data_IF_839157203604
#
_entry.id   IF_839157203604
#
_cell.length_a   1.000
_cell.length_b   1.000
_cell.length_c   1.000
_cell.angle_alpha   90.00
_cell.angle_beta   90.00
_cell.angle_gamma   90.00
#
_symmetry.space_group_name_H-M   'P 1'
#
loop_
_entity.id
_entity.type
_entity.pdbx_description
1 polymer ?
#
# COMPACT_ATOMS: atom_id res chain seq x y z
N UNK A 1 -1.04 -6.17 10.99
CA UNK A 1 0.28 -6.33 9.88
C UNK A 1 -0.25 -5.60 8.48
N UNK A 2 -1.27 -5.15 8.11
CA UNK A 2 -1.74 -4.75 6.33
C UNK A 2 -1.82 -3.18 6.42
N UNK A 3 -1.69 -2.31 7.94
CA UNK A 3 -2.30 -0.74 7.60
C UNK A 3 -0.73 -0.02 7.97
N UNK A 4 0.99 -0.95 8.27
CA UNK A 4 1.53 -0.36 8.26
C UNK A 4 2.80 0.19 6.95
N UNK A 5 2.64 -0.40 6.06
CA UNK A 5 2.89 -0.50 5.05
C UNK A 5 2.85 0.32 3.53
N UNK A 6 1.55 0.87 4.18
CA UNK A 6 0.62 1.61 2.52
C UNK A 6 1.17 3.10 3.02
N UNK A 7 1.73 3.63 3.93
CA UNK A 7 2.03 4.94 4.53
C UNK A 7 3.57 5.49 4.05
N UNK A 8 4.52 4.57 3.58
CA UNK A 8 5.77 5.22 2.85
C UNK A 8 5.82 5.32 1.63
N UNK A 9 5.07 5.00 1.04
CA UNK A 9 5.46 4.71 -0.45
C UNK A 9 4.39 6.09 -1.22
N UNK A 10 3.32 6.84 -0.31
CA UNK A 10 2.68 7.81 -0.65
C UNK A 10 3.63 9.00 -0.47
N UNK A 11 4.65 9.55 0.41
CA UNK A 11 4.63 10.98 1.08
C UNK A 11 6.19 11.19 0.14
N UNK A 12 6.74 10.68 -0.67
CA UNK A 12 8.30 11.14 -1.61
C UNK A 12 7.65 12.01 -2.60
N UNK A 13 6.56 11.36 -3.59
CA UNK A 13 5.99 11.71 -4.71
C UNK A 13 5.42 13.21 -4.75
N UNK A 14 5.26 14.25 -4.09
CA UNK A 14 4.21 15.31 -3.44
C UNK A 14 5.02 16.50 -3.32
N UNK A 15 6.35 16.81 -3.29
CA UNK A 15 7.30 18.21 -2.70
C UNK A 15 7.94 18.06 -3.38
N UNK A 16 8.18 18.13 -4.70
CA UNK A 16 9.23 18.92 -5.44
C UNK A 16 8.53 19.67 -6.74
N UNK A 17 7.71 20.65 -6.27
CA UNK A 17 7.84 21.62 -6.97
C UNK A 17 7.51 23.02 -6.00
N UNK A 18 8.77 23.89 -6.13
CA UNK A 18 9.18 25.38 -6.14
C UNK A 18 10.96 25.51 -5.55
N UNK A 19 12.12 26.06 -6.65
CA UNK A 19 12.67 27.27 -6.24
C UNK A 19 13.95 26.69 -7.28
N UNK A 20 14.04 27.48 -8.48
CA UNK A 20 14.96 27.89 -9.36
C UNK A 20 14.89 29.04 -9.89
N UNK A 21 15.69 30.03 -9.11
CA UNK A 21 15.88 31.24 -9.84
C UNK A 21 17.15 31.30 -10.31
N UNK A 22 17.72 31.55 -11.50
CA UNK A 22 18.83 32.08 -12.36
C UNK A 22 20.25 31.33 -11.75
N UNK A 23 19.91 30.45 -13.64
CA UNK A 23 21.58 29.82 -14.38
C UNK A 23 21.28 30.22 -15.62
N UNK A 24 22.17 31.43 -16.13
CA UNK A 24 22.32 31.59 -17.86
C UNK A 24 22.93 30.45 -18.48
N UNK A 25 21.92 29.87 -19.20
CA UNK A 25 22.66 28.69 -20.08
C UNK A 25 22.46 29.32 -21.46
N UNK A 26 23.43 29.13 -21.97
CA UNK A 26 23.57 29.60 -23.53
C UNK A 26 23.03 28.44 -24.33
N UNK A 27 21.57 29.58 -24.74
CA UNK A 27 20.54 29.33 -25.62
C UNK A 27 21.20 28.16 -26.80
N UNK A 28 21.01 26.92 -26.89
CA UNK A 28 21.43 26.05 -27.86
C UNK A 28 19.56 26.45 -28.44
N UNK A 29 20.13 26.61 -29.89
CA UNK A 29 18.58 26.83 -30.63
C UNK A 29 17.85 25.48 -30.44
N UNK A 30 16.41 24.98 -30.28
CA UNK A 30 15.44 24.13 -29.80
C UNK A 30 14.91 24.40 -31.46
N UNK A 31 15.39 22.59 -31.73
CA UNK A 31 14.65 22.42 -33.50
C UNK A 31 13.52 22.63 -33.17
N UNK A 32 12.95 23.37 -34.34
CA UNK A 32 11.85 24.07 -35.02
C UNK A 32 11.15 22.87 -34.67
N UNK A 33 10.19 22.91 -34.08
CA UNK A 33 8.77 21.75 -34.39
C UNK A 33 9.14 20.66 -35.15
N UNK A 34 10.02 19.46 -34.46
CA UNK A 34 9.71 18.21 -34.80
C UNK A 34 8.01 17.84 -35.30
N UNK A 35 7.61 17.74 -36.19
CA UNK A 35 6.50 17.00 -37.10
C UNK A 35 6.21 15.98 -36.59
N UNK A 36 5.11 16.26 -35.62
CA UNK A 36 4.56 14.84 -34.46
C UNK A 36 4.51 13.71 -35.81
N UNK A 37 5.29 12.86 -36.55
CA UNK A 37 4.57 11.89 -36.87
C UNK A 37 3.52 11.30 -36.98
N UNK A 38 2.02 10.66 -37.59
CA UNK A 38 1.13 10.40 -37.55
C UNK A 38 1.30 8.64 -37.85
N UNK A 39 0.38 7.92 -37.06
CA UNK A 39 0.26 6.64 -37.64
C UNK A 39 -0.89 6.15 -38.04
N UNK A 40 -0.85 5.29 -39.72
CA UNK A 40 -1.33 5.13 -40.50
C UNK A 40 -2.41 6.77 -41.63
N UNK A 41 -3.16 6.44 -41.71
CA UNK A 41 -3.67 7.21 -42.44
C UNK A 41 -4.39 8.68 -42.02
N UNK A 42 -4.44 9.74 -42.30
CA UNK A 42 -5.10 10.94 -41.84
C UNK A 42 -5.94 10.94 -41.73
N UNK A 43 -6.52 11.08 -40.40
CA UNK A 43 -8.18 11.24 -40.23
C UNK A 43 -8.70 12.74 -39.63
N UNK A 44 -8.08 13.20 -39.15
CA UNK A 44 -8.46 15.05 -38.72
C UNK A 44 -7.42 15.79 -38.61
N UNK A 45 -7.05 16.98 -39.27
CA UNK A 45 -6.22 17.99 -39.18
C UNK A 45 -7.10 19.25 -38.65
N UNK A 46 -6.14 20.00 -37.62
CA UNK A 46 -6.40 21.42 -37.78
C UNK A 46 -5.35 22.47 -37.63
N UNK A 47 -4.88 22.92 -38.33
CA UNK A 47 -3.65 23.58 -38.59
C UNK A 47 -2.77 22.63 -38.56
N UNK A 48 -1.37 23.06 -37.91
CA UNK A 48 -0.77 21.76 -37.19
C UNK A 48 -0.80 20.23 -36.75
N UNK A 49 -1.81 20.68 -36.08
CA UNK A 49 -2.71 19.73 -35.52
C UNK A 49 -2.81 18.72 -36.52
N UNK A 50 -2.39 17.40 -36.27
CA UNK A 50 -2.83 16.10 -36.96
C UNK A 50 -2.64 14.84 -35.78
N UNK A 51 -3.90 14.21 -36.24
CA UNK A 51 -4.50 12.63 -35.83
C UNK A 51 -4.31 11.39 -36.91
N UNK A 52 -3.48 10.48 -36.85
CA UNK A 52 -3.89 9.41 -37.77
C UNK A 52 -4.66 8.05 -37.48
N UNK A 53 -5.24 7.79 -38.05
CA UNK A 53 -6.34 6.60 -37.41
C UNK A 53 -5.62 5.59 -36.63
N UNK A 54 -4.47 5.27 -36.55
CA UNK A 54 -4.07 3.79 -35.95
C UNK A 54 -3.76 4.97 -34.27
N UNK A 55 -3.70 6.36 -34.18
CA UNK A 55 -3.14 6.87 -32.98
C UNK A 55 -4.36 6.62 -32.71
N UNK A 56 -5.43 7.56 -33.22
CA UNK A 56 -6.87 7.66 -32.68
C UNK A 56 -7.20 6.24 -32.21
N UNK A 57 -7.25 5.08 -32.55
CA UNK A 57 -7.88 4.18 -32.28
C UNK A 57 -6.80 3.71 -31.29
N UNK A 58 -5.58 3.55 -31.17
CA UNK A 58 -4.53 3.38 -29.50
C UNK A 58 -5.20 4.16 -28.19
N UNK A 59 -6.41 5.85 -28.42
CA UNK A 59 -6.59 6.62 -27.42
C UNK A 59 -8.00 5.61 -27.26
N UNK A 60 -8.71 5.13 -27.81
CA UNK A 60 -10.02 4.58 -28.10
C UNK A 60 -9.62 3.26 -26.90
N UNK A 61 -8.43 2.72 -27.69
CA UNK A 61 -8.83 1.26 -26.71
C UNK A 61 -7.84 1.50 -25.45
N UNK A 62 -7.31 2.40 -24.99
CA UNK A 62 -6.61 3.36 -23.78
C UNK A 62 -8.24 3.59 -22.73
N UNK A 63 -9.51 4.46 -23.18
CA UNK A 63 -10.29 4.42 -22.68
C UNK A 63 -11.11 3.26 -22.35
N UNK A 64 -11.02 2.12 -23.20
CA UNK A 64 -11.92 0.71 -23.61
C UNK A 64 -12.74 0.18 -21.76
N UNK A 65 -11.11 0.35 -20.46
CA UNK A 65 -11.36 -0.58 -19.53
C UNK A 65 -12.72 0.72 -18.88
N UNK A 66 -12.80 2.07 -18.73
CA UNK A 66 -13.41 2.94 -18.42
C UNK A 66 -14.92 2.91 -19.03
N UNK A 67 -14.71 2.86 -20.31
CA UNK A 67 -16.14 2.95 -21.08
C UNK A 67 -17.06 1.42 -21.11
N UNK A 68 -16.15 0.22 -20.59
CA UNK A 68 -16.49 -0.70 -20.41
C UNK A 68 -17.90 -0.70 -19.13
N UNK A 69 -17.12 -0.05 -18.09
CA UNK A 69 -17.51 0.08 -16.91
C UNK A 69 -18.64 0.46 -17.39
N UNK A 70 -19.18 1.63 -17.57
CA UNK A 70 -19.99 2.27 -17.74
C UNK A 70 -20.77 1.50 -18.99
N UNK A 71 -20.83 0.42 -19.69
CA UNK A 71 -21.83 -0.15 -20.33
C UNK A 71 -21.65 0.70 -21.59
N UNK A 72 -20.36 1.60 -22.16
CA UNK A 72 -20.42 2.35 -23.11
C UNK A 72 -19.38 0.90 -24.64
N UNK A 73 -19.83 0.93 -25.52
CA UNK A 73 -18.81 0.19 -26.85
C UNK A 73 -17.88 1.33 -27.31
N UNK A 74 -16.71 1.63 -27.16
CA UNK A 74 -16.09 2.71 -28.13
C UNK A 74 -15.63 1.95 -29.21
N UNK A 75 -16.08 0.83 -30.04
CA UNK A 75 -16.14 0.79 -31.26
C UNK A 75 -17.46 1.00 -31.91
N UNK A 76 -18.40 1.61 -31.30
CA UNK A 76 -19.55 2.09 -31.55
C UNK A 76 -19.31 3.58 -32.59
N UNK A 77 -19.58 3.37 -33.91
CA UNK A 77 -19.09 4.59 -34.51
C UNK A 77 -20.02 5.90 -34.14
N UNK A 78 -21.13 5.79 -33.24
CA UNK A 78 -21.24 7.59 -33.16
C UNK A 78 -20.83 7.51 -31.68
N UNK A 79 -19.91 6.60 -31.23
CA UNK A 79 -18.77 6.64 -30.06
C UNK A 79 -17.51 7.28 -30.18
N UNK A 80 -16.57 6.82 -31.28
CA UNK A 80 -16.14 7.19 -32.34
C UNK A 80 -15.63 8.50 -33.10
N UNK A 81 -17.12 8.82 -33.57
CA UNK A 81 -17.20 10.60 -33.71
C UNK A 81 -17.10 11.46 -33.30
N UNK A 82 -17.88 10.69 -32.08
CA UNK A 82 -17.85 12.14 -30.43
C UNK A 82 -16.52 12.19 -29.89
N UNK A 83 -16.02 10.88 -29.61
CA UNK A 83 -14.11 11.26 -29.04
C UNK A 83 -13.49 11.93 -30.44
N UNK A 84 -13.51 11.69 -31.98
CA UNK A 84 -13.11 12.48 -32.81
C UNK A 84 -13.03 14.23 -32.84
N UNK A 85 -14.63 14.42 -32.75
CA UNK A 85 -14.90 15.61 -32.66
C UNK A 85 -14.70 16.51 -31.40
N UNK A 86 -14.32 15.87 -30.08
CA UNK A 86 -14.08 16.31 -29.06
C UNK A 86 -12.16 16.34 -28.74
N UNK A 87 -11.48 15.96 -29.82
CA UNK A 87 -10.36 15.98 -30.36
C UNK A 87 -9.83 17.16 -30.91
N UNK A 88 -10.67 17.32 -32.19
CA UNK A 88 -10.63 18.47 -33.25
C UNK A 88 -11.36 19.71 -32.24
N UNK A 89 -12.27 19.48 -31.31
CA UNK A 89 -12.59 20.73 -30.54
C UNK A 89 -11.58 21.38 -29.57
N UNK A 90 -10.99 20.24 -29.34
CA UNK A 90 -9.79 20.75 -28.27
C UNK A 90 -8.54 21.65 -28.96
N UNK A 91 -8.34 20.65 -30.31
CA UNK A 91 -6.97 21.72 -30.96
C UNK A 91 -7.42 23.00 -31.12
N UNK A 92 -9.20 23.28 -31.78
CA UNK A 92 -9.46 24.78 -32.02
C UNK A 92 -8.89 25.37 -31.20
N UNK A 93 -9.22 24.70 -29.83
CA UNK A 93 -9.62 25.88 -28.76
C UNK A 93 -8.07 26.21 -28.36
N UNK A 94 -7.37 25.20 -28.48
CA UNK A 94 -5.73 25.20 -28.32
C UNK A 94 -4.77 26.18 -29.30
N UNK A 95 -5.44 25.87 -30.65
CA UNK A 95 -5.16 27.66 -31.61
C UNK A 95 -5.59 28.69 -30.92
N UNK A 96 -6.90 28.80 -31.15
CA UNK A 96 -7.67 30.08 -30.17
C UNK A 96 -6.61 30.55 -28.85
N UNK A 97 -6.04 29.81 -28.33
CA UNK A 97 -5.44 30.20 -26.90
C UNK A 97 -4.09 30.68 -27.19
N UNK A 98 -3.37 30.22 -28.22
CA UNK A 98 -2.28 30.39 -29.07
C UNK A 98 -2.13 31.62 -29.78
N UNK A 99 -3.10 31.79 -30.32
CA UNK A 99 -3.30 33.41 -30.71
C UNK A 99 -3.62 34.31 -29.56
N UNK A 100 -4.52 33.94 -28.94
CA UNK A 100 -4.42 34.95 -27.19
C UNK A 100 -3.39 35.05 -26.44
N UNK A 101 -2.39 34.32 -27.07
CA UNK A 101 -0.84 34.15 -26.71
C UNK A 101 -0.72 33.43 -24.84
N UNK A 102 -1.92 32.79 -24.76
CA UNK A 102 -1.90 32.20 -23.96
C UNK A 102 -0.95 31.23 -23.14
N UNK A 103 -0.10 30.39 -24.47
CA UNK A 103 1.05 29.90 -24.45
C UNK A 103 2.55 30.59 -23.86
N UNK A 104 2.04 32.10 -23.91
CA UNK A 104 3.74 32.78 -23.72
C UNK A 104 3.52 33.26 -21.66
N UNK A 105 2.43 32.55 -21.69
CA UNK A 105 1.91 32.84 -19.95
C UNK A 105 3.10 32.29 -19.24
N UNK A 106 3.75 32.75 -17.87
CA UNK A 106 4.80 32.70 -17.21
C UNK A 106 4.58 30.77 -16.43
N UNK A 107 3.25 30.90 -15.53
CA UNK A 107 2.70 29.77 -15.33
C UNK A 107 2.43 28.95 -15.88
N UNK A 108 1.67 29.14 -17.47
CA UNK A 108 1.57 27.95 -18.32
C UNK A 108 2.92 27.25 -19.16
N UNK A 109 3.77 28.03 -19.09
CA UNK A 109 5.19 27.32 -19.43
C UNK A 109 6.12 26.55 -18.37
N UNK A 110 6.34 27.59 -16.24
CA UNK A 110 6.22 26.77 -15.75
C UNK A 110 5.94 24.63 -15.86
N UNK A 111 4.29 25.08 -16.12
CA UNK A 111 3.48 24.19 -16.24
C UNK A 111 3.89 22.65 -16.92
N UNK A 112 3.90 23.58 -18.09
CA UNK A 112 4.36 21.97 -19.55
C UNK A 112 6.10 21.80 -19.37
N UNK A 113 6.94 22.78 -19.12
CA UNK A 113 8.34 22.52 -18.48
C UNK A 113 8.55 21.03 -16.92
N UNK A 114 7.50 21.47 -16.29
CA UNK A 114 7.50 20.63 -15.19
C UNK A 114 6.91 18.94 -15.53
N UNK A 115 5.77 19.23 -16.55
CA UNK A 115 5.58 17.94 -16.92
C UNK A 115 6.51 17.11 -17.53
N UNK A 116 7.13 17.92 -18.58
CA UNK A 116 7.90 17.45 -19.28
C UNK A 116 9.48 16.70 -18.68
N UNK A 117 9.80 17.44 -17.46
CA UNK A 117 10.50 17.17 -16.19
C UNK A 117 9.89 15.61 -16.14
N UNK A 118 8.62 15.58 -15.24
CA UNK A 118 7.87 14.57 -15.02
C UNK A 118 7.64 13.19 -15.97
N UNK A 119 7.37 13.20 -17.48
CA UNK A 119 7.70 12.54 -18.08
C UNK A 119 9.04 11.98 -18.86
N UNK A 120 9.85 12.58 -18.67
CA UNK A 120 11.43 11.95 -18.92
C UNK A 120 11.95 11.19 -18.09
N UNK A 121 11.54 12.00 -16.69
CA UNK A 121 11.99 10.45 -15.46
C UNK A 121 10.98 9.02 -15.44
N UNK A 122 9.87 9.61 -15.98
CA UNK A 122 9.24 8.51 -15.49
C UNK A 122 9.24 7.18 -17.11
N UNK A 123 9.84 7.72 -18.30
CA UNK A 123 10.31 7.30 -18.83
C UNK A 123 11.62 6.41 -18.90
N UNK A 124 12.48 7.52 -18.14
CA UNK A 124 13.94 6.62 -18.02
C UNK A 124 13.38 5.58 -16.85
N UNK A 125 12.91 5.58 -15.99
CA UNK A 125 12.16 4.50 -14.70
C UNK A 125 11.50 3.60 -15.75
N UNK A 126 10.77 3.69 -16.42
CA UNK A 126 10.10 2.59 -17.29
C UNK A 126 10.69 1.97 -18.26
N UNK A 127 11.82 2.65 -18.98
CA UNK A 127 12.53 1.61 -19.03
C UNK A 127 13.72 0.83 -18.91
N UNK A 128 14.09 1.79 -17.81
CA UNK A 128 15.40 0.86 -17.11
C UNK A 128 14.87 -0.23 -16.30
N UNK A 129 13.64 -0.52 -15.74
CA UNK A 129 12.91 -1.25 -14.95
C UNK A 129 12.03 -2.79 -15.87
N UNK A 130 11.76 -2.28 -16.83
CA UNK A 130 11.28 -3.01 -18.41
C UNK A 130 11.80 -4.84 -17.85
N UNK A 131 13.31 -4.59 -18.11
CA UNK A 131 13.63 -6.23 -18.10
C UNK A 131 13.73 -6.82 -16.67
N UNK A 132 13.21 -6.43 -15.70
CA UNK A 132 13.35 -6.46 -14.20
C UNK A 132 12.93 -7.87 -13.98
N UNK A 133 13.47 -8.50 -13.94
CA UNK A 133 12.35 -10.18 -13.69
C UNK A 133 13.37 -10.79 -12.03
N UNK A 134 12.36 -11.18 -11.55
CA UNK A 134 12.10 -12.40 -10.13
C UNK A 134 12.38 -14.01 -10.58
N UNK A 135 13.46 -14.47 -10.23
CA UNK A 135 13.45 -15.73 -10.49
C UNK A 135 13.05 -16.74 -9.55
N UNK A 136 12.43 -17.78 -9.90
CA UNK A 136 12.03 -18.49 -9.02
C UNK A 136 13.00 -19.01 -7.72
N UNK A 137 14.35 -18.83 -7.71
CA UNK A 137 15.10 -19.28 -7.09
C UNK A 137 15.41 -18.09 -5.77
N UNK A 138 15.26 -17.05 -6.42
CA UNK A 138 14.96 -15.69 -5.46
C UNK A 138 13.85 -15.49 -3.98
N UNK A 139 12.45 -16.49 -5.18
CA UNK A 139 11.41 -16.16 -4.26
C UNK A 139 11.87 -17.70 -3.73
N UNK A 140 12.43 -18.72 -3.56
CA UNK A 140 12.59 -19.75 -2.26
C UNK A 140 14.08 -19.36 -1.53
N UNK A 141 14.64 -18.64 -1.99
CA UNK A 141 15.68 -18.11 -1.00
C UNK A 141 14.90 -16.96 0.09
N UNK A 142 14.58 -16.32 -0.59
CA UNK A 142 13.44 -14.88 0.20
C UNK A 142 12.68 -15.88 0.98
N UNK A 143 11.60 -16.85 0.92
CA UNK A 143 10.86 -17.36 1.57
C UNK A 143 11.86 -18.24 2.84
N UNK A 144 12.70 -18.98 2.34
CA UNK A 144 13.58 -19.92 3.14
C UNK A 144 14.05 -19.20 4.62
N UNK A 145 15.05 -18.17 4.15
CA UNK A 145 15.59 -17.00 5.02
C UNK A 145 14.26 -15.98 5.82
N UNK A 146 13.40 -15.90 5.13
CA UNK A 146 12.11 -15.09 6.08
C UNK A 146 10.57 -16.20 7.03
N UNK A 147 10.95 -17.53 6.84
CA UNK A 147 9.86 -18.62 7.15
C UNK A 147 9.05 -18.26 8.24
N UNK A 148 10.12 -17.87 9.53
CA UNK A 148 9.35 -17.43 10.77
C UNK A 148 8.45 -15.84 10.39
N UNK A 149 8.65 -15.17 9.49
CA UNK A 149 7.62 -13.83 9.25
C UNK A 149 6.14 -14.77 8.99
N UNK A 150 6.42 -15.55 7.94
CA UNK A 150 5.17 -16.17 7.33
C UNK A 150 4.20 -17.38 8.34
N UNK A 151 4.81 -17.16 9.66
CA UNK A 151 4.07 -18.41 10.74
C UNK A 151 2.87 -17.43 10.97
N UNK A 152 1.88 -18.21 11.17
CA UNK A 152 0.64 -17.51 11.57
C UNK A 152 0.81 -17.12 12.99
N UNK A 153 0.05 -16.31 13.43
CA UNK A 153 0.12 -16.06 15.04
C UNK A 153 -0.15 -17.60 15.80
N UNK A 154 0.34 -18.08 17.09
CA UNK A 154 -0.50 -18.70 18.16
C UNK A 154 -1.64 -19.04 18.56
N UNK A 155 -2.79 -20.07 18.21
CA UNK A 155 -4.22 -20.10 19.13
C UNK A 155 -3.64 -21.31 20.49
N UNK A 156 -4.25 -19.77 21.34
CA UNK A 156 -4.29 -20.37 23.01
C UNK A 156 -5.85 -20.66 23.29
N UNK A 157 -5.77 -21.76 23.48
CA UNK A 157 -7.32 -21.97 24.09
C UNK A 157 -7.88 -21.72 25.98
N UNK A 158 -7.97 -20.67 25.94
CA UNK A 158 -8.26 -19.69 27.26
C UNK A 158 -9.81 -20.00 27.93
N UNK A 159 -9.23 -20.17 29.39
CA UNK A 159 -10.40 -20.27 30.70
C UNK A 159 -10.37 -18.70 31.14
N UNK A 160 -11.77 -18.31 31.92
CA UNK A 160 -11.44 -17.48 32.27
C UNK A 160 -12.51 -17.09 33.35
N UNK A 161 -11.87 -16.59 34.82
CA UNK A 161 -12.82 -16.07 36.15
C UNK A 161 -12.79 -15.10 35.83
N UNK A 162 -13.52 -13.66 35.94
CA UNK A 162 -13.91 -12.37 36.21
C UNK A 162 -14.87 -12.06 37.68
N UNK A 163 -14.28 -11.11 38.12
CA UNK A 163 -15.28 -11.00 39.50
C UNK A 163 -14.62 -9.62 39.98
N UNK A 164 -16.02 -9.24 40.80
CA UNK A 164 -15.69 -7.29 40.72
C UNK A 164 -14.94 -7.13 41.71
N UNK A 165 -14.36 -8.36 42.56
CA UNK A 165 -13.56 -7.62 43.85
C UNK A 165 -12.15 -8.47 44.15
N UNK A 166 -11.41 -7.76 44.69
CA UNK A 166 -10.16 -8.87 44.56
C UNK A 166 -9.93 -9.48 45.83
N UNK A 167 -11.27 -9.40 47.15
CA UNK A 167 -11.24 -10.49 48.26
C UNK A 167 -11.78 -11.55 47.45
N UNK A 168 -12.85 -11.48 46.41
CA UNK A 168 -13.38 -12.94 45.82
C UNK A 168 -12.34 -13.74 45.19
N UNK A 169 -11.79 -12.87 44.07
CA UNK A 169 -10.93 -13.40 43.53
C UNK A 169 -9.44 -13.81 44.23
N UNK A 170 -8.99 -13.77 45.31
CA UNK A 170 -8.22 -14.33 46.04
C UNK A 170 -8.90 -15.53 46.63
N UNK A 171 -10.17 -15.63 46.93
CA UNK A 171 -10.57 -16.85 47.50
C UNK A 171 -10.52 -17.79 46.42
N UNK A 172 -11.13 -17.47 45.69
CA UNK A 172 -10.90 -18.06 44.10
C UNK A 172 -9.78 -18.76 43.91
N UNK A 173 -8.62 -18.49 43.67
CA UNK A 173 -7.21 -18.55 43.81
C UNK A 173 -6.99 -19.71 44.47
N UNK A 174 -7.21 -19.29 45.76
CA UNK A 174 -6.63 -20.26 47.02
C UNK A 174 -7.23 -21.83 46.56
N UNK A 175 -9.00 -21.32 46.02
CA UNK A 175 -9.51 -22.57 45.71
C UNK A 175 -8.94 -23.31 44.79
N UNK A 176 -8.46 -22.79 43.35
CA UNK A 176 -7.88 -23.61 41.94
C UNK A 176 -6.48 -23.50 42.82
N UNK A 177 -5.87 -23.14 43.39
CA UNK A 177 -4.30 -23.82 44.14
C UNK A 177 -4.72 -24.80 44.95
N UNK A 178 -6.47 -25.62 45.60
CA UNK A 178 -6.58 -26.18 45.88
C UNK A 178 -7.07 -27.43 45.62
N UNK A 179 -6.65 -27.49 43.96
CA UNK A 179 -7.23 -28.53 43.16
C UNK A 179 -8.93 -28.35 42.70
N UNK A 180 -9.51 -27.70 42.96
CA UNK A 180 -10.61 -27.07 42.30
C UNK A 180 -11.32 -26.93 41.29
N UNK A 181 -12.43 -27.38 40.86
CA UNK A 181 -12.01 -27.38 38.95
C UNK A 181 -12.78 -25.75 38.86
N UNK A 182 -11.81 -25.56 37.98
CA UNK A 182 -11.86 -23.96 37.16
C UNK A 182 -13.11 -23.61 36.60
N UNK A 183 -13.61 -25.09 35.75
CA UNK A 183 -14.66 -24.39 35.19
C UNK A 183 -16.06 -24.51 36.18
N UNK A 184 -15.74 -25.14 37.17
CA UNK A 184 -17.14 -25.37 37.86
C UNK A 184 -17.02 -24.03 38.60
N UNK A 185 -15.80 -23.63 39.38
CA UNK A 185 -15.36 -21.79 39.78
C UNK A 185 -16.32 -21.06 38.93
N UNK A 186 -15.76 -21.13 37.44
CA UNK A 186 -16.02 -20.04 36.44
C UNK A 186 -17.62 -19.82 36.46
N UNK A 187 -17.99 -20.97 36.40
CA UNK A 187 -19.79 -21.43 36.43
C UNK A 187 -20.52 -20.86 37.62
N UNK A 188 -20.29 -20.70 38.47
CA UNK A 188 -20.72 -20.21 40.24
C UNK A 188 -20.48 -19.01 40.27
N UNK A 189 -18.92 -18.18 39.75
CA UNK A 189 -18.86 -17.15 40.33
C UNK A 189 -18.11 -16.16 39.51
N UNK A 190 -17.90 -16.36 38.10
CA UNK A 190 -17.56 -15.42 36.98
C UNK A 190 -18.74 -14.60 36.45
N UNK A 191 -18.36 -13.23 36.73
CA UNK A 191 -19.68 -12.57 35.56
C UNK A 191 -18.91 -12.00 34.36
N UNK A 192 -18.06 -12.83 33.57
CA UNK A 192 -17.92 -12.47 32.30
C UNK A 192 -18.84 -13.28 31.61
N UNK A 193 -19.61 -13.24 30.57
CA UNK A 193 -20.07 -13.79 28.95
C UNK A 193 -19.94 -15.35 29.31
N UNK A 194 -18.60 -15.71 29.26
CA UNK A 194 -18.36 -17.32 28.83
C UNK A 194 -19.04 -17.58 30.45
N UNK A 195 -19.05 -17.22 31.57
CA UNK A 195 -19.51 -17.63 32.77
C UNK A 195 -20.33 -19.06 32.16
N UNK A 196 -21.52 -19.23 31.50
CA UNK A 196 -22.04 -20.17 31.29
C UNK A 196 -21.24 -21.58 30.49
N UNK A 197 -20.25 -21.40 30.19
CA UNK A 197 -19.49 -21.96 29.30
C UNK A 197 -18.00 -22.60 30.19
N UNK A 198 -18.35 -21.98 31.59
CA UNK A 198 -17.29 -22.89 32.69
C UNK A 198 -16.08 -22.14 32.30
N UNK A 199 -15.87 -20.54 31.82
CA UNK A 199 -15.20 -19.44 31.53
C UNK A 199 -14.55 -19.54 29.90
N UNK A 200 -14.89 -20.97 29.29
CA UNK A 200 -14.19 -21.31 28.08
C UNK A 200 -14.88 -20.04 26.82
N UNK A 201 -13.27 -19.70 26.58
CA UNK A 201 -13.26 -18.61 25.53
C UNK A 201 -12.55 -19.03 24.15
N UNK A 202 -12.80 -20.43 23.99
CA UNK A 202 -11.82 -21.44 22.40
C UNK A 202 -11.07 -20.83 22.47
N UNK A 203 -10.58 -21.21 21.46
CA UNK A 203 -9.25 -21.33 20.42
C UNK A 203 -9.02 -19.29 20.01
N UNK A 204 -8.25 -18.82 20.56
CA UNK A 204 -8.07 -17.12 20.19
C UNK A 204 -6.76 -16.95 19.92
N UNK A 205 -6.60 -15.97 18.75
CA UNK A 205 -5.31 -15.34 18.24
C UNK A 205 -5.23 -14.41 19.21
N UNK A 206 -3.78 -13.75 19.41
CA UNK A 206 -3.58 -12.48 20.45
C UNK A 206 -4.05 -11.14 19.47
N UNK A 207 -4.93 -10.81 19.93
CA UNK A 207 -5.63 -9.61 19.31
C UNK A 207 -6.24 -9.01 20.20
N UNK A 208 -5.52 -7.34 20.38
CA UNK A 208 -6.22 -6.46 21.56
C UNK A 208 -7.38 -6.13 21.36
N UNK A 209 -7.65 -6.45 20.01
CA UNK A 209 -9.17 -5.83 19.95
C UNK A 209 -10.42 -6.98 20.39
N UNK A 210 -9.91 -8.45 20.71
CA UNK A 210 -10.79 -9.49 21.15
C UNK A 210 -10.53 -9.16 22.93
N UNK A 211 -9.61 -9.34 23.11
CA UNK A 211 -9.10 -9.20 24.81
C UNK A 211 -8.20 -7.52 24.98
N UNK A 212 -7.99 -6.88 25.94
CA UNK A 212 -6.87 -6.07 26.40
C UNK A 212 -5.64 -6.53 26.41
N UNK A 213 -4.56 -5.63 26.20
CA UNK A 213 -3.41 -6.17 26.29
C UNK A 213 -2.84 -6.71 27.35
N UNK A 214 -3.30 -6.67 28.78
CA UNK A 214 -2.60 -7.06 29.80
C UNK A 214 -2.85 -8.41 29.90
N UNK A 215 -4.35 -8.82 29.73
CA UNK A 215 -4.95 -9.98 29.25
C UNK A 215 -3.70 -11.24 28.10
N UNK A 216 -3.62 -10.64 27.16
CA UNK A 216 -2.81 -11.11 26.36
C UNK A 216 -0.91 -11.50 26.78
N UNK A 217 -0.38 -10.44 27.47
CA UNK A 217 0.80 -10.80 27.99
C UNK A 217 0.65 -11.96 29.33
N UNK A 218 -0.54 -11.71 30.02
CA UNK A 218 -0.34 -13.02 30.98
C UNK A 218 -0.85 -14.27 30.18
N UNK A 219 -1.70 -14.38 29.32
CA UNK A 219 -1.59 -15.66 28.60
C UNK A 219 -0.81 -15.90 27.68
N UNK A 220 0.22 -15.09 27.19
CA UNK A 220 1.20 -15.97 26.63
C UNK A 220 2.63 -15.82 27.05
N UNK A 221 2.40 -15.44 28.81
CA UNK A 221 3.59 -15.62 29.54
C UNK A 221 2.95 -17.49 30.66
N UNK A 222 1.92 -17.59 30.12
CA UNK A 222 1.57 -19.36 30.99
C UNK A 222 2.43 -20.23 29.80
N UNK A 223 2.43 -21.87 30.59
CA UNK A 223 1.98 -23.04 29.83
C UNK A 223 0.96 -23.78 29.51
N UNK A 224 0.97 -24.34 28.84
CA UNK A 224 -0.59 -25.48 28.94
C UNK A 224 -0.85 -25.86 30.33
N UNK A 225 -2.07 -25.88 30.64
CA UNK A 225 -2.38 -26.44 32.15
C UNK A 225 -2.36 -25.50 32.80
N UNK A 226 -1.57 -24.21 32.81
CA UNK A 226 -1.03 -23.59 33.98
C UNK A 226 -2.53 -22.36 34.34
N UNK A 227 -2.60 -21.75 35.31
CA UNK A 227 -3.29 -20.67 35.65
C UNK A 227 -2.68 -19.54 36.09
N UNK A 228 -3.01 -18.66 35.73
CA UNK A 228 -2.66 -16.99 36.00
C UNK A 228 -2.54 -16.90 37.58
N UNK A 229 -1.51 -15.76 38.22
CA UNK A 229 -1.90 -15.15 39.19
C UNK A 229 -2.76 -14.23 38.83
N UNK A 230 -3.71 -13.45 40.30
CA UNK A 230 -5.01 -12.94 39.99
C UNK A 230 -4.39 -11.17 39.46
N UNK A 231 -4.96 -10.80 38.07
CA UNK A 231 -4.61 -9.42 37.50
C UNK A 231 -5.54 -8.36 37.43
N UNK A 232 -5.46 -7.16 37.63
CA UNK A 232 -6.76 -6.45 37.07
C UNK A 232 -6.91 -5.88 35.77
N UNK A 233 -7.80 -5.92 35.42
CA UNK A 233 -8.24 -5.88 33.83
C UNK A 233 -8.19 -3.79 33.77
N UNK A 234 -8.80 -3.66 32.92
CA UNK A 234 -8.85 -2.33 31.56
C UNK A 234 -10.22 -1.57 32.42
N UNK A 235 -11.13 -2.68 32.60
CA UNK A 235 -12.82 -2.48 33.11
C UNK A 235 -12.87 -2.53 34.55
N UNK A 236 -11.57 -2.46 35.05
CA UNK A 236 -11.35 -2.56 36.60
C UNK A 236 -11.69 -3.93 37.50
N UNK A 237 -12.22 -4.76 36.68
CA UNK A 237 -12.51 -6.26 37.20
C UNK A 237 -10.73 -6.84 37.55
N UNK A 238 -11.40 -7.86 38.57
CA UNK A 238 -9.99 -8.84 38.34
C UNK A 238 -10.10 -10.35 37.74
N UNK A 239 -8.96 -10.66 37.16
CA UNK A 239 -9.12 -11.75 36.48
C UNK A 239 -8.51 -12.92 36.84
N UNK A 240 -8.41 -14.55 36.44
CA UNK A 240 -8.17 -15.07 37.12
C UNK A 240 -8.09 -15.79 35.41
N UNK A 241 -7.06 -16.29 34.91
CA UNK A 241 -7.00 -16.87 33.96
C UNK A 241 -6.05 -18.79 33.49
N UNK A 242 -7.11 -19.44 32.72
CA UNK A 242 -6.15 -20.76 31.98
C UNK A 242 -5.77 -21.01 31.06
N UNK A 243 -4.58 -21.41 30.59
CA UNK A 243 -4.32 -22.18 29.25
C UNK A 243 -4.43 -23.19 29.18
N UNK A 244 -5.18 -23.87 29.10
CA UNK A 244 -6.01 -25.10 28.10
C UNK A 244 -5.24 -26.06 27.54
N UNK A 245 -4.56 -25.35 26.29
CA UNK A 245 -4.14 -25.89 25.38
C UNK A 245 -3.38 -24.36 24.00
N UNK A 246 -1.96 -24.98 23.48
CA UNK A 246 -1.29 -23.88 22.86
C UNK A 246 -1.16 -24.83 21.61
N UNK A 247 -1.70 -24.28 20.21
CA UNK A 247 -1.60 -24.55 19.07
C UNK A 247 -0.55 -23.42 18.70
N UNK A 248 0.61 -24.29 18.17
CA UNK A 248 1.48 -23.50 17.29
C UNK A 248 0.88 -22.71 15.80
N UNK A 249 1.42 -21.77 15.71
CA UNK A 249 1.21 -21.10 14.15
C UNK A 249 1.77 -21.96 13.33
N UNK A 250 1.28 -22.41 12.05
CA UNK A 250 1.39 -22.99 10.46
C UNK A 250 2.45 -22.29 10.11
N UNK A 251 3.64 -22.19 9.62
CA UNK A 251 4.37 -21.93 8.67
C UNK A 251 3.07 -21.73 7.53
N UNK A 252 2.77 -20.88 6.33
CA UNK A 252 2.39 -20.71 5.25
C UNK A 252 3.30 -21.06 4.01
N UNK A 253 2.94 -22.09 3.62
CA UNK A 253 3.33 -23.10 2.86
C UNK A 253 3.68 -21.90 1.29
N UNK A 254 4.66 -22.08 0.96
CA UNK A 254 5.44 -20.71 -0.67
C UNK A 254 4.48 -21.22 -1.70
N UNK A 255 3.40 -21.91 -1.93
CA UNK A 255 2.94 -22.11 -2.77
C UNK A 255 1.53 -21.26 -2.60
N UNK A 256 1.16 -20.82 -1.53
CA UNK A 256 -0.05 -19.84 -1.18
C UNK A 256 0.44 -18.29 -1.11
N UNK A 257 1.97 -17.75 -1.25
CA UNK A 257 1.99 -16.73 -1.13
C UNK A 257 3.20 -15.94 -1.90
N UNK A 258 3.95 -17.23 -2.73
CA UNK A 258 4.15 -17.15 -3.81
C UNK A 258 3.89 -15.98 -5.08
N UNK A 259 3.39 -15.41 -4.83
CA UNK A 259 3.24 -14.52 -6.04
C UNK A 259 2.98 -12.78 -5.41
N UNK A 260 2.58 -12.96 -3.68
CA UNK A 260 3.15 -11.86 -2.96
C UNK A 260 4.61 -11.60 -2.78
N UNK A 261 5.54 -12.75 -2.75
CA UNK A 261 6.69 -12.55 -2.85
C UNK A 261 7.51 -12.61 -3.51
N UNK A 262 6.76 -12.84 -5.24
CA UNK A 262 7.13 -11.85 -6.39
C UNK A 262 6.63 -10.96 -6.69
N UNK A 263 5.81 -9.88 -6.53
CA UNK A 263 5.58 -8.56 -6.77
C UNK A 263 6.50 -8.05 -5.37
N UNK A 264 6.35 -8.54 -3.90
CA UNK A 264 7.28 -7.51 -2.88
C UNK A 264 8.74 -7.65 -3.87
N UNK A 265 9.49 -8.76 -3.94
CA UNK A 265 10.91 -8.70 -4.80
C UNK A 265 11.09 -7.75 -5.79
N UNK A 266 10.34 -7.72 -6.87
CA UNK A 266 10.18 -6.78 -7.92
C UNK A 266 9.80 -5.85 -7.99
N UNK A 267 9.17 -4.98 -6.52
CA UNK A 267 9.40 -3.39 -5.86
C UNK A 267 10.73 -2.95 -5.85
N UNK A 268 11.01 -3.85 -5.06
CA UNK A 268 12.53 -3.85 -4.22
C UNK A 268 14.05 -3.93 -5.48
N UNK A 269 13.65 -4.91 -6.17
CA UNK A 269 14.86 -5.07 -7.04
C UNK A 269 14.07 -3.10 -8.51
N UNK A 270 13.08 -3.11 -8.57
CA UNK A 270 12.43 -1.81 -8.98
C UNK A 270 13.34 -0.32 -7.99
N UNK A 271 12.89 -0.61 -7.17
CA UNK A 271 13.40 0.49 -6.02
C UNK A 271 14.81 0.75 -6.04
N UNK A 272 15.17 -0.49 -6.14
CA UNK A 272 17.25 -0.74 -5.74
C UNK A 272 17.76 0.01 -7.20
N UNK A 273 16.99 -0.34 -8.29
CA UNK A 273 17.61 0.09 -9.82
C UNK A 273 17.27 1.64 -9.96
N UNK A 274 15.98 2.19 -9.29
CA UNK A 274 16.18 3.38 -9.20
C UNK A 274 16.96 4.28 -8.59
N UNK A 275 17.27 4.26 -7.21
CA UNK A 275 18.34 4.58 -6.58
C UNK A 275 19.45 4.76 -7.12
N UNK A 276 19.92 3.43 -7.45
CA UNK A 276 21.01 3.47 -8.77
C UNK A 276 21.32 4.46 -9.79
N UNK A 277 20.13 4.82 -10.27
CA UNK A 277 19.96 5.73 -11.46
C UNK A 277 20.19 7.48 -10.67
N UNK A 278 19.35 7.46 -9.35
CA UNK A 278 19.22 8.52 -8.84
C UNK A 278 20.80 8.95 -8.31
N UNK A 279 21.30 7.90 -8.08
CA UNK A 279 23.21 8.50 -7.24
C UNK A 279 23.49 8.48 -9.02
N UNK A 280 23.78 7.68 -9.65
CA UNK A 280 24.55 8.09 -11.42
C UNK A 280 24.25 9.30 -11.40
N UNK A 281 22.99 9.63 -11.59
CA UNK A 281 22.54 11.43 -12.28
C UNK A 281 22.95 12.21 -10.88
N UNK A 282 23.11 12.07 -9.62
CA UNK A 282 24.15 13.11 -8.63
C UNK A 282 25.93 13.27 -8.78
N UNK A 283 26.28 12.22 -9.62
CA UNK A 283 27.40 12.29 -9.93
C UNK A 283 28.27 13.14 -10.47
N UNK A 284 26.74 13.45 -11.94
CA UNK A 284 27.20 14.17 -12.64
C UNK A 284 26.37 15.82 -13.41
N UNK A 285 25.66 15.91 -11.65
CA UNK A 285 24.57 16.87 -11.54
C UNK A 285 25.04 17.79 -10.51
N UNK A 286 25.38 19.24 -10.67
CA UNK A 286 25.78 20.05 -9.71
C UNK A 286 23.66 20.37 -8.86
N UNK A 287 24.06 19.67 -7.48
CA UNK A 287 22.67 19.82 -6.52
C UNK A 287 23.28 20.85 -6.02
N UNK A 288 22.46 21.54 -5.67
CA UNK A 288 22.58 22.85 -4.11
C UNK A 288 21.14 22.55 -3.58
N UNK A 289 20.82 22.15 -2.63
CA UNK A 289 19.82 22.43 -1.73
C UNK A 289 20.04 23.79 -0.64
N UNK A 290 19.11 24.58 -0.08
CA UNK A 290 18.75 25.10 0.97
C UNK A 290 17.79 24.91 1.55
N UNK A 291 18.50 23.49 2.79
CA UNK A 291 17.70 23.16 3.93
C UNK A 291 16.96 24.57 5.01
N UNK A 292 17.58 26.07 5.09
CA UNK A 292 17.41 26.38 5.69
C UNK A 292 15.75 27.42 5.38
N UNK A 293 15.46 27.35 3.95
CA UNK A 293 14.43 27.98 3.41
C UNK A 293 13.31 27.17 3.30
N UNK A 294 13.25 25.96 4.10
CA UNK A 294 12.03 25.11 4.63
C UNK A 294 11.73 24.90 5.98
N UNK A 295 12.32 26.31 6.52
CA UNK A 295 11.87 26.41 8.14
C UNK A 295 10.97 27.55 8.41
#
# INVERSE_FOLDING_TARGET
MKKMWGLIVSVCFMFLLSACQNLTFKKKEEPTSSEIEISGPLLAQVNDWRIGLEDFEKRLKALEPLAKEQGVDVNNYDFKRRALNELVRTALLAEEARLRGLDKEKDFREAVENYKQTLLAQRLIQREVADIIVTEAEIEEFYNQNKQFFKSPEEIKVREIVVNNKSQAKDLYIRLLQGEDFAFLATQYSVADSKSKGGDLGYLKPDPKVKFKKFWEVVSALDKGEVSSIFKGEDGKFYIVKVEDKKEGKITPLSEIKEDIRRALKIDKENRKIEELVNLAKEKAKVVINEDLLR
#
